data_IF_126201915930
#
_entry.id   IF_126201915930
#
_cell.length_a   1.000
_cell.length_b   1.000
_cell.length_c   1.000
_cell.angle_alpha   90.00
_cell.angle_beta   90.00
_cell.angle_gamma   90.00
#
_symmetry.space_group_name_H-M   'P 1'
#
loop_
_entity.id
_entity.type
_entity.pdbx_description
1 polymer ?
#
# COMPACT_ATOMS: atom_id res chain seq x y z
N UNK A 1 50.05 -52.01 -4.21
CA UNK A 1 49.85 -51.27 -2.98
C UNK A 1 49.42 -49.87 -3.95
N UNK A 2 48.40 -49.61 -3.44
CA UNK A 2 47.25 -48.55 -4.03
C UNK A 2 47.64 -46.85 -4.23
N UNK A 3 47.14 -46.23 -5.44
CA UNK A 3 46.98 -44.72 -6.02
C UNK A 3 45.53 -44.92 -6.29
N UNK A 4 45.08 -44.00 -5.84
CA UNK A 4 43.87 -43.33 -5.53
C UNK A 4 43.57 -42.74 -6.68
N UNK A 5 42.48 -41.91 -6.84
CA UNK A 5 41.81 -40.56 -7.40
C UNK A 5 41.25 -40.71 -8.83
N UNK A 6 40.07 -40.14 -9.25
CA UNK A 6 39.82 -39.75 -10.63
C UNK A 6 37.87 -39.87 -10.75
N UNK A 7 37.20 -39.05 -9.33
CA UNK A 7 35.81 -39.17 -9.60
C UNK A 7 36.08 -37.45 -9.51
N UNK A 8 35.62 -36.94 -10.53
CA UNK A 8 35.36 -35.51 -10.46
C UNK A 8 34.18 -35.26 -11.23
N UNK A 9 32.64 -35.68 -10.44
CA UNK A 9 31.13 -34.96 -10.92
C UNK A 9 31.43 -33.66 -10.99
N UNK A 10 31.59 -32.74 -11.25
CA UNK A 10 31.50 -31.33 -11.62
C UNK A 10 30.12 -31.07 -11.57
N UNK A 11 29.58 -30.84 -10.71
CA UNK A 11 27.97 -30.38 -10.61
C UNK A 11 27.88 -28.63 -10.31
N UNK A 12 28.08 -28.30 -11.38
CA UNK A 12 28.02 -26.99 -11.30
C UNK A 12 26.30 -26.50 -10.94
N UNK A 13 25.87 -26.53 -9.50
CA UNK A 13 24.64 -25.82 -9.16
C UNK A 13 24.61 -24.64 -9.46
N UNK A 14 23.90 -24.03 -10.68
CA UNK A 14 23.29 -23.01 -10.57
C UNK A 14 22.50 -22.61 -9.53
N UNK A 15 23.09 -22.04 -8.43
CA UNK A 15 22.39 -20.90 -7.36
C UNK A 15 21.75 -20.60 -7.74
N UNK A 16 20.75 -20.41 -7.94
CA UNK A 16 19.14 -19.27 -7.82
C UNK A 16 19.44 -18.49 -6.76
N UNK A 17 19.57 -17.12 -7.42
CA UNK A 17 19.57 -15.73 -6.21
C UNK A 17 18.36 -16.12 -5.21
N UNK A 18 18.96 -16.42 -3.76
CA UNK A 18 17.76 -16.93 -3.01
C UNK A 18 17.13 -15.14 -3.08
N UNK A 19 15.60 -15.37 -3.08
CA UNK A 19 14.60 -14.16 -2.75
C UNK A 19 14.64 -13.75 -1.66
N UNK A 20 15.41 -12.54 -1.80
CA UNK A 20 15.51 -11.62 -0.12
C UNK A 20 14.26 -11.08 0.28
N UNK A 21 13.91 -12.09 1.16
CA UNK A 21 12.70 -11.57 2.10
C UNK A 21 12.53 -10.16 2.35
N UNK A 22 11.16 -9.61 1.95
CA UNK A 22 11.03 -8.10 2.31
C UNK A 22 11.04 -8.10 3.77
N UNK A 23 12.05 -7.04 3.81
CA UNK A 23 11.53 -5.82 4.82
C UNK A 23 10.30 -5.52 5.21
N UNK A 24 9.69 -5.76 6.42
CA UNK A 24 8.73 -5.35 6.77
C UNK A 24 8.70 -4.86 8.30
N UNK A 25 8.28 -3.34 8.45
CA UNK A 25 8.40 -2.53 9.44
C UNK A 25 6.77 -1.90 10.29
N UNK A 26 6.00 -2.19 11.36
CA UNK A 26 5.10 -1.87 11.62
C UNK A 26 4.77 -0.82 12.47
N UNK A 27 3.97 0.44 12.28
CA UNK A 27 3.48 1.75 12.72
C UNK A 27 2.31 1.89 13.03
N UNK A 28 1.63 1.63 14.14
CA UNK A 28 0.48 1.43 14.34
C UNK A 28 -0.13 0.28 13.27
N UNK A 29 -1.28 0.35 12.53
CA UNK A 29 -2.03 -0.29 11.77
C UNK A 29 -1.17 0.21 10.15
N UNK A 30 0.06 0.79 10.07
CA UNK A 30 0.44 0.53 9.03
C UNK A 30 1.52 -0.10 8.78
N UNK A 31 1.87 -0.65 7.94
CA UNK A 31 3.10 -1.49 7.24
C UNK A 31 3.95 -0.82 6.15
N UNK A 32 5.20 -0.50 6.64
CA UNK A 32 6.28 -0.44 5.42
C UNK A 32 6.78 -1.87 4.91
N UNK A 33 6.64 -2.06 3.61
CA UNK A 33 7.27 -3.00 3.09
C UNK A 33 8.15 -2.99 1.75
N UNK A 34 9.52 -3.14 2.07
CA UNK A 34 10.30 -3.38 1.48
C UNK A 34 11.20 -4.05 0.44
N UNK A 35 11.28 -4.18 -0.91
CA UNK A 35 12.12 -5.43 -1.62
C UNK A 35 13.22 -5.62 -1.46
N UNK A 36 14.53 -4.66 -0.85
CA UNK A 36 15.77 -4.32 -0.51
C UNK A 36 15.68 -3.54 0.55
N UNK A 37 16.79 -2.52 0.58
CA UNK A 37 17.17 -1.61 1.24
C UNK A 37 15.97 -0.85 1.39
N UNK A 38 16.16 -0.14 2.96
CA UNK A 38 15.02 1.14 2.92
C UNK A 38 15.14 2.01 2.15
N UNK A 39 14.32 2.60 0.76
CA UNK A 39 14.09 3.36 0.57
C UNK A 39 12.83 3.82 -0.36
N UNK A 40 12.95 4.70 -0.87
CA UNK A 40 11.54 5.13 -1.30
C UNK A 40 11.18 4.47 -2.63
N UNK A 41 12.56 3.46 -3.42
CA UNK A 41 12.04 3.06 -4.52
C UNK A 41 11.78 1.82 -4.40
N UNK A 42 12.34 1.29 -3.31
CA UNK A 42 12.00 -0.21 -2.97
C UNK A 42 10.90 -0.38 -1.97
N UNK A 43 10.47 0.50 -1.50
CA UNK A 43 9.53 0.52 -0.37
C UNK A 43 7.59 1.11 -0.72
N UNK A 44 7.22 0.02 -0.03
CA UNK A 44 5.52 0.83 -0.18
C UNK A 44 4.75 1.06 1.47
N UNK A 45 4.00 1.91 1.55
CA UNK A 45 3.74 1.91 2.51
C UNK A 45 2.18 1.54 2.67
N UNK A 46 1.60 0.58 3.61
CA UNK A 46 0.07 0.14 3.15
C UNK A 46 -0.99 0.07 4.73
N UNK A 47 -2.25 0.44 4.71
CA UNK A 47 -3.22 0.06 5.58
C UNK A 47 -4.56 -0.22 4.77
N UNK A 48 -4.98 -1.44 5.27
CA UNK A 48 -6.11 -1.64 4.63
C UNK A 48 -7.35 -1.84 6.11
N UNK A 49 -8.93 -2.07 5.55
CA UNK A 49 -9.65 -2.30 6.53
C UNK A 49 -11.31 -2.79 5.52
N UNK A 50 -11.72 -3.61 6.56
CA UNK A 50 -13.12 -4.18 5.81
C UNK A 50 -13.70 -3.44 6.10
N UNK A 51 -14.72 -3.02 5.07
CA UNK A 51 -16.00 -2.56 4.99
C UNK A 51 -16.87 -2.60 6.06
N UNK A 52 -17.82 -1.50 6.63
CA UNK A 52 -18.51 -1.46 7.83
C UNK A 52 -19.64 -2.21 7.86
N UNK A 53 -20.05 -2.38 6.54
CA UNK A 53 -21.65 -2.62 6.00
C UNK A 53 -21.22 -4.15 5.25
N UNK A 54 -20.18 -4.46 5.12
CA UNK A 54 -19.64 -6.13 4.31
C UNK A 54 -18.24 -6.24 4.63
N UNK A 55 -18.13 -7.59 5.62
CA UNK A 55 -16.60 -7.59 5.92
C UNK A 55 -16.03 -8.28 4.92
N UNK A 56 -17.17 -9.08 3.79
CA UNK A 56 -16.27 -9.27 2.82
C UNK A 56 -15.79 -8.49 1.33
N UNK A 57 -15.95 -7.13 1.86
CA UNK A 57 -15.59 -5.89 0.97
C UNK A 57 -14.29 -5.50 1.94
N UNK A 58 -13.31 -4.53 0.97
CA UNK A 58 -12.20 -4.02 1.65
C UNK A 58 -11.67 -3.26 1.08
N UNK A 59 -11.03 -2.50 1.59
CA UNK A 59 -10.28 -0.70 1.29
C UNK A 59 -8.86 -0.93 1.87
N UNK A 60 -8.06 -0.76 0.26
CA UNK A 60 -6.66 -0.31 1.10
C UNK A 60 -5.79 0.55 0.37
N UNK A 61 -5.14 1.71 1.03
CA UNK A 61 -4.11 3.01 0.95
C UNK A 61 -2.93 2.38 0.70
N UNK A 62 -2.61 2.48 -0.63
CA UNK A 62 -1.16 2.01 -0.66
C UNK A 62 -0.22 3.56 -0.95
N UNK A 63 0.58 4.03 -0.22
CA UNK A 63 1.46 5.15 -0.76
C UNK A 63 2.95 4.36 -1.12
N UNK A 64 3.45 4.59 -2.03
CA UNK A 64 3.90 4.63 -3.06
C UNK A 64 5.09 5.74 -3.50
N UNK A 65 6.43 6.08 -3.36
CA UNK A 65 7.13 6.88 -4.13
C UNK A 65 7.49 7.18 -5.25
N UNK A 66 7.05 8.69 -5.98
CA UNK A 66 7.28 8.37 -7.50
C UNK A 66 9.32 8.73 -7.70
N UNK A 67 10.31 8.94 -8.67
CA UNK A 67 11.18 8.98 -9.36
C UNK A 67 11.49 10.29 -8.40
N UNK A 68 11.28 10.94 -7.79
CA UNK A 68 11.49 12.13 -6.78
C UNK A 68 11.77 11.94 -5.42
N UNK A 69 11.40 10.56 -5.24
CA UNK A 69 11.13 10.22 -3.70
C UNK A 69 10.09 10.85 -3.00
N UNK A 70 9.42 11.10 -3.48
CA UNK A 70 7.56 11.91 -3.04
C UNK A 70 6.95 11.13 -3.14
N UNK A 71 6.31 11.26 -1.56
CA UNK A 71 4.95 10.08 -1.62
C UNK A 71 3.74 10.73 -2.51
N UNK A 72 3.39 9.11 -3.30
CA UNK A 72 1.99 8.87 -3.72
C UNK A 72 1.15 8.01 -3.37
N UNK A 73 -0.10 8.63 -3.36
CA UNK A 73 -1.34 7.71 -2.70
C UNK A 73 -2.06 7.38 -3.66
N UNK A 74 -2.45 5.69 -3.74
CA UNK A 74 -3.66 4.93 -4.18
C UNK A 74 -4.32 4.30 -3.66
N UNK A 75 -5.85 4.18 -3.73
CA UNK A 75 -6.87 3.73 -2.89
C UNK A 75 -7.02 2.27 -4.15
N UNK A 76 -7.27 1.23 -3.38
CA UNK A 76 -7.38 0.06 -3.80
C UNK A 76 -9.00 -0.77 -2.76
N UNK A 77 -10.46 -0.55 -3.62
CA UNK A 77 -11.72 -1.72 -3.07
C UNK A 77 -11.53 -2.69 -3.61
N UNK A 78 -12.17 -3.28 -2.83
CA UNK A 78 -12.82 -4.59 -3.97
C UNK A 78 -14.08 -4.14 -4.79
N UNK A 79 -13.99 -4.86 -5.47
CA UNK A 79 -15.31 -4.31 -6.19
C UNK A 79 -16.52 -4.44 -6.23
N UNK A 80 -17.42 -3.40 -6.28
CA UNK A 80 -19.33 -3.88 -5.64
C UNK A 80 -19.66 -3.72 -7.39
N UNK A 81 -21.39 -3.45 -7.01
CA UNK A 81 -22.38 -3.32 -8.27
C UNK A 81 -21.97 -2.50 -8.49
N UNK A 82 -20.82 -1.89 -9.80
CA UNK A 82 -20.95 -0.44 -10.48
C UNK A 82 -20.92 0.52 -9.41
N UNK A 83 -20.08 0.95 -8.98
CA UNK A 83 -19.45 1.95 -8.23
C UNK A 83 -19.00 3.30 -9.22
N UNK A 84 -19.75 4.56 -9.17
CA UNK A 84 -19.16 5.50 -10.16
C UNK A 84 -17.65 6.47 -10.03
N UNK A 85 -17.19 6.37 -8.65
CA UNK A 85 -16.29 7.01 -8.00
C UNK A 85 -15.93 6.48 -6.52
N UNK A 86 -15.02 6.96 -6.36
CA UNK A 86 -14.37 6.80 -4.61
C UNK A 86 -14.66 8.05 -3.71
N UNK A 87 -15.15 8.01 -3.12
CA UNK A 87 -15.00 9.14 -1.89
C UNK A 87 -14.04 9.36 -1.07
N UNK A 88 -13.60 10.33 -0.74
CA UNK A 88 -12.77 10.18 0.51
C UNK A 88 -13.09 11.66 1.44
N UNK A 89 -13.14 11.14 2.86
CA UNK A 89 -12.61 12.71 3.80
C UNK A 89 -12.30 12.37 4.49
N UNK A 90 -11.12 12.65 5.02
CA UNK A 90 -10.19 12.83 6.39
C UNK A 90 -10.74 13.73 7.36
N UNK A 91 -10.97 13.03 8.65
CA UNK A 91 -12.04 13.44 9.71
C UNK A 91 -13.33 14.42 9.07
N UNK A 92 -13.34 15.75 9.54
CA UNK A 92 -14.61 16.68 8.67
C UNK A 92 -14.45 17.09 7.63
N UNK A 93 -13.04 16.96 7.44
CA UNK A 93 -12.92 17.74 5.82
C UNK A 93 -13.55 17.67 4.82
N UNK A 94 -13.90 18.40 3.94
CA UNK A 94 -14.63 18.30 2.44
C UNK A 94 -14.90 17.13 2.07
N UNK A 95 -15.70 16.06 1.21
CA UNK A 95 -15.16 15.24 0.72
C UNK A 95 -14.67 14.94 -0.61
N UNK A 96 -13.65 14.66 -0.93
CA UNK A 96 -13.03 14.71 -2.19
C UNK A 96 -13.59 13.08 -3.09
N UNK A 97 -13.71 13.48 -4.16
CA UNK A 97 -14.22 12.22 -5.50
C UNK A 97 -13.06 11.90 -6.31
N UNK A 98 -12.48 10.70 -6.23
CA UNK A 98 -11.62 10.35 -7.22
C UNK A 98 -12.09 9.63 -8.63
N UNK A 99 -11.63 9.91 -9.74
CA UNK A 99 -12.07 8.85 -10.52
C UNK A 99 -11.52 7.40 -10.31
N UNK A 100 -11.81 6.77 -10.89
CA UNK A 100 -12.13 5.00 -10.70
C UNK A 100 -11.89 4.55 -11.93
N UNK A 101 -11.05 3.32 -11.64
CA UNK A 101 -10.62 2.41 -12.75
C UNK A 101 -10.78 0.82 -12.11
N UNK A 102 -11.74 0.35 -12.79
CA UNK A 102 -12.00 -1.16 -12.20
C UNK A 102 -11.45 -2.38 -13.06
N UNK A 103 -11.13 -3.19 -12.49
CA UNK A 103 -11.12 -4.84 -13.25
C UNK A 103 -12.33 -5.01 -12.90
N UNK A 104 -11.79 -7.08 -12.61
CA UNK A 104 -12.82 -7.78 -12.26
C UNK A 104 -12.60 -7.97 -10.70
N UNK A 105 -11.44 -7.65 -10.19
CA UNK A 105 -11.35 -7.88 -8.96
C UNK A 105 -10.34 -6.67 -7.97
N UNK A 106 -10.77 -5.57 -8.71
CA UNK A 106 -10.32 -4.59 -7.71
C UNK A 106 -10.45 -3.47 -8.58
N UNK A 107 -10.92 -2.50 -7.55
CA UNK A 107 -11.37 -0.84 -8.05
C UNK A 107 -10.19 0.22 -8.01
N UNK A 108 -9.70 0.88 -8.36
CA UNK A 108 -8.10 1.99 -8.24
C UNK A 108 -8.66 3.05 -8.38
N UNK A 109 -8.79 4.09 -7.19
CA UNK A 109 -8.56 5.43 -7.26
C UNK A 109 -6.79 5.86 -7.43
N UNK A 110 -7.03 6.99 -8.14
CA UNK A 110 -5.28 7.15 -8.08
C UNK A 110 -5.02 8.53 -9.10
N UNK A 111 -4.09 8.97 -8.93
CA UNK A 111 -3.40 9.06 -7.78
C UNK A 111 -3.30 10.29 -6.80
N UNK A 112 -3.16 9.96 -6.04
CA UNK A 112 -3.15 10.84 -4.47
C UNK A 112 -1.65 11.71 -4.48
N UNK A 113 -1.35 13.31 -4.89
CA UNK A 113 0.03 13.62 -4.58
C UNK A 113 0.60 13.38 -2.60
N UNK A 114 1.58 13.70 -3.06
CA UNK A 114 2.56 14.88 -1.70
C UNK A 114 1.68 15.42 -1.31
N UNK A 115 0.91 16.68 -2.01
CA UNK A 115 0.12 17.67 -1.07
C UNK A 115 -1.14 17.11 -0.28
N UNK A 116 -1.50 16.37 -0.80
CA UNK A 116 -2.77 15.71 -0.65
C UNK A 116 -2.64 14.68 0.45
N UNK A 117 -1.65 14.33 0.55
CA UNK A 117 -0.73 13.52 1.83
C UNK A 117 -0.68 14.32 3.00
N UNK A 118 0.20 15.45 2.58
CA UNK A 118 0.75 16.36 3.61
C UNK A 118 -0.75 17.00 4.07
N UNK A 119 -1.69 17.54 2.93
CA UNK A 119 -2.77 17.53 4.32
C UNK A 119 -3.84 16.42 5.25
N UNK A 120 -3.36 15.49 5.03
CA UNK A 120 -4.06 14.47 5.58
C UNK A 120 -3.40 14.21 6.99
N UNK A 121 -2.10 14.00 7.33
CA UNK A 121 -0.87 13.33 7.92
C UNK A 121 -1.55 14.03 9.72
N UNK A 122 -2.00 15.13 9.67
CA UNK A 122 -2.62 15.16 11.61
C UNK A 122 -3.87 15.36 11.53
N UNK A 123 -4.73 14.52 10.82
CA UNK A 123 -5.85 14.07 10.71
C UNK A 123 -5.97 12.41 11.65
N UNK A 124 -7.09 12.31 12.38
CA UNK A 124 -7.30 10.70 12.84
C UNK A 124 -7.97 9.62 12.00
N UNK A 125 -8.52 10.07 11.32
CA UNK A 125 -9.34 9.13 10.54
C UNK A 125 -9.33 9.17 9.08
N UNK A 126 -9.20 8.31 7.96
CA UNK A 126 -9.42 8.69 6.91
C UNK A 126 -11.09 7.80 6.31
N UNK A 127 -11.82 8.55 5.99
CA UNK A 127 -13.01 7.70 5.76
C UNK A 127 -13.31 7.10 4.09
N UNK A 128 -13.39 5.71 3.61
CA UNK A 128 -13.18 5.60 2.12
C UNK A 128 -14.50 5.61 1.78
N UNK A 129 -15.29 5.84 0.62
CA UNK A 129 -16.66 5.62 0.53
C UNK A 129 -16.71 5.10 -0.40
N UNK A 130 -16.94 3.83 -1.05
CA UNK A 130 -17.56 3.39 -2.33
C UNK A 130 -18.73 3.25 -2.40
N UNK A 131 -19.24 4.30 -3.98
CA UNK A 131 -20.70 4.53 -3.56
C UNK A 131 -21.28 3.98 -5.27
N UNK A 132 -22.39 2.95 -4.63
CA UNK A 132 -23.13 2.42 -6.29
C UNK A 132 -24.13 3.57 -6.61
N UNK A 133 -23.81 4.51 -7.01
CA UNK A 133 -24.79 5.13 -7.64
C UNK A 133 -25.94 6.21 -6.41
N UNK A 134 -27.17 5.89 -6.66
CA UNK A 134 -27.94 6.77 -5.40
C UNK A 134 -27.99 6.32 -3.87
N UNK A 135 -28.04 5.03 -3.94
CA UNK A 135 -27.90 4.00 -2.75
C UNK A 135 -26.22 4.47 -1.65
N UNK A 136 -26.53 3.89 -0.39
CA UNK A 136 -24.95 3.72 0.44
C UNK A 136 -24.15 3.20 0.16
N UNK A 137 -23.53 3.63 -0.05
CA UNK A 137 -22.16 2.48 -0.81
C UNK A 137 -21.60 2.08 0.87
N UNK A 138 -20.56 1.35 0.49
CA UNK A 138 -19.34 0.90 1.43
C UNK A 138 -19.05 1.58 1.89
N UNK A 139 -18.53 1.82 3.25
CA UNK A 139 -17.88 2.63 4.12
C UNK A 139 -16.39 1.71 4.71
N UNK A 140 -15.18 2.68 4.78
CA UNK A 140 -14.06 2.03 5.02
C UNK A 140 -13.23 3.00 5.67
N UNK A 141 -13.44 2.21 7.36
CA UNK A 141 -12.27 3.97 8.16
C UNK A 141 -10.98 3.21 8.33
N UNK A 142 -10.24 3.73 7.95
CA UNK A 142 -8.51 4.03 8.35
C UNK A 142 -7.96 4.95 9.22
N UNK A 143 -7.06 4.34 10.35
CA UNK A 143 -6.34 5.25 11.16
C UNK A 143 -5.45 6.12 10.43
N UNK A 144 -5.35 7.47 10.61
CA UNK A 144 -4.07 8.00 9.87
C UNK A 144 -2.74 7.86 10.90
N UNK A 145 -3.27 8.03 12.37
CA UNK A 145 -1.69 7.90 13.07
C UNK A 145 -1.46 6.63 12.52
N UNK A 146 0.67 6.95 12.56
CA UNK A 146 1.70 5.83 12.28
C UNK A 146 1.80 5.79 10.57
N UNK A 147 1.11 7.18 9.96
CA UNK A 147 1.70 7.31 8.41
C UNK A 147 3.03 8.34 8.07
N UNK A 148 2.86 9.20 9.37
CA UNK A 148 3.78 10.12 9.32
C UNK A 148 5.30 9.36 9.22
N UNK A 149 5.57 8.55 10.30
CA UNK A 149 6.42 7.55 10.95
C UNK A 149 6.71 6.94 10.01
N UNK A 150 5.59 6.51 9.41
CA UNK A 150 6.27 5.31 7.94
C UNK A 150 6.82 5.62 6.80
N UNK A 151 6.51 7.10 6.53
CA UNK A 151 6.78 8.03 5.66
C UNK A 151 8.48 8.51 5.83
N UNK A 152 8.70 8.80 7.08
CA UNK A 152 10.14 9.01 7.50
C UNK A 152 11.11 8.38 7.79
N UNK A 153 10.18 7.03 8.36
CA UNK A 153 11.26 5.62 7.82
C UNK A 153 11.29 5.13 6.63
N UNK A 154 11.01 5.45 5.66
CA UNK A 154 11.07 4.94 3.95
C UNK A 154 12.01 6.06 3.46
N UNK A 155 12.02 7.26 4.12
CA UNK A 155 12.35 8.50 3.29
C UNK A 155 13.66 8.67 4.14
N UNK A 156 14.47 8.14 5.41
CA UNK A 156 15.06 8.66 5.55
C UNK A 156 15.04 9.99 6.63
N UNK A 157 14.38 10.78 6.62
CA UNK A 157 14.19 12.00 7.42
C UNK A 157 14.02 11.68 8.72
N UNK A 158 15.32 12.74 9.15
CA UNK A 158 15.39 12.32 10.68
C UNK A 158 14.42 13.28 11.56
N UNK A 159 13.81 12.92 12.40
CA UNK A 159 13.04 13.40 13.72
C UNK A 159 13.37 15.13 14.49
#
# INVERSE_FOLDING_TARGET
MLRVMGALALSALFAAPAATEPIRKEFGLWSAICKGPVAPSNCAILQGNAAQEDMSRWAKLFVQFNAFGEPEASIYVSPGAVGRYIGIRADSEPNQRLSMRCTLSVCEGRPLNADWIGSILDNKLLAIEYRTGEKEGFRFLLTISGLKEAIRYVTGEKT
#
